data_IF_389526169799
#
_entry.id   IF_389526169799
#
_cell.length_a   1.000
_cell.length_b   1.000
_cell.length_c   1.000
_cell.angle_alpha   90.00
_cell.angle_beta   90.00
_cell.angle_gamma   90.00
#
_symmetry.space_group_name_H-M   'P 1'
#
loop_
_entity.id
_entity.type
_entity.pdbx_description
1 polymer ?
#
# COMPACT_ATOMS: atom_id res chain seq x y z
N UNK A 1 1.94 -21.70 -33.54
CA UNK A 1 0.67 -21.67 -32.26
C UNK A 1 -0.35 -21.00 -32.28
N UNK A 2 -1.40 -20.85 -32.25
CA UNK A 2 -2.50 -19.80 -32.05
C UNK A 2 -2.89 -19.49 -30.51
N UNK A 3 -3.22 -18.40 -30.62
CA UNK A 3 -3.16 -17.52 -28.87
C UNK A 3 -4.30 -18.65 -27.90
N UNK A 4 -5.81 -19.04 -28.92
CA UNK A 4 -6.51 -20.01 -27.90
C UNK A 4 -5.27 -21.45 -27.63
N UNK A 5 -4.98 -22.16 -28.44
CA UNK A 5 -3.78 -22.94 -27.93
C UNK A 5 -2.64 -22.69 -26.89
N UNK A 6 -2.24 -21.89 -27.10
CA UNK A 6 -1.41 -21.20 -26.06
C UNK A 6 -1.77 -20.80 -24.65
N UNK A 7 -3.46 -20.44 -24.69
CA UNK A 7 -4.01 -20.10 -23.30
C UNK A 7 -4.45 -21.54 -22.56
N UNK A 8 -4.43 -22.00 -23.61
CA UNK A 8 -5.58 -23.58 -23.10
C UNK A 8 -4.53 -24.35 -22.44
N UNK A 9 -2.94 -24.70 -23.42
CA UNK A 9 -2.08 -25.49 -23.01
C UNK A 9 -1.61 -24.44 -21.19
N UNK A 10 -1.37 -23.51 -21.00
CA UNK A 10 -0.90 -22.77 -19.73
C UNK A 10 -1.83 -23.08 -19.22
N UNK A 11 -3.03 -23.20 -19.39
CA UNK A 11 -4.21 -23.49 -17.95
C UNK A 11 -3.54 -24.92 -17.21
N UNK A 12 -3.54 -26.01 -18.80
CA UNK A 12 -3.66 -27.04 -18.59
C UNK A 12 -2.56 -27.85 -17.78
N UNK A 13 -1.33 -27.36 -18.72
CA UNK A 13 0.02 -27.89 -18.41
C UNK A 13 1.17 -27.33 -17.48
N UNK A 14 0.98 -26.27 -17.39
CA UNK A 14 1.39 -24.97 -16.95
C UNK A 14 0.96 -25.08 -15.27
N UNK A 15 1.74 -25.56 -13.52
CA UNK A 15 1.29 -25.69 -12.55
C UNK A 15 1.45 -23.75 -12.38
N UNK A 16 0.38 -23.19 -11.26
CA UNK A 16 0.21 -21.92 -10.79
C UNK A 16 1.57 -21.91 -10.53
N UNK A 17 2.11 -22.68 -9.16
CA UNK A 17 3.72 -22.64 -8.68
C UNK A 17 4.67 -22.37 -9.85
N UNK A 18 4.48 -22.80 -10.82
CA UNK A 18 5.82 -22.80 -12.26
C UNK A 18 5.75 -21.24 -12.49
N UNK A 19 4.19 -20.86 -12.49
CA UNK A 19 4.08 -19.31 -13.26
C UNK A 19 4.48 -18.41 -12.23
N UNK A 20 4.04 -18.87 -10.93
CA UNK A 20 4.62 -17.53 -9.98
C UNK A 20 6.05 -17.65 -9.89
N UNK A 21 7.02 -18.58 -10.37
CA UNK A 21 8.45 -18.94 -10.01
C UNK A 21 8.70 -17.61 -11.19
N UNK A 22 8.55 -18.27 -12.70
CA UNK A 22 8.56 -16.83 -13.68
C UNK A 22 8.46 -15.72 -13.87
N UNK A 23 7.02 -15.53 -13.22
CA UNK A 23 6.55 -14.03 -12.82
C UNK A 23 7.58 -13.69 -11.12
N UNK A 24 8.16 -14.06 -10.25
CA UNK A 24 9.31 -14.03 -9.36
C UNK A 24 10.70 -13.43 -10.35
N UNK A 25 10.93 -14.36 -11.28
CA UNK A 25 12.09 -13.76 -12.00
C UNK A 25 11.97 -12.96 -13.04
N UNK A 26 10.60 -12.52 -13.49
CA UNK A 26 10.61 -11.48 -14.52
C UNK A 26 10.57 -10.14 -13.60
N UNK A 27 10.06 -9.98 -12.54
CA UNK A 27 10.07 -9.02 -11.59
C UNK A 27 11.70 -8.47 -11.17
N UNK A 28 12.11 -9.62 -11.03
CA UNK A 28 13.67 -9.72 -10.48
C UNK A 28 14.15 -9.16 -11.62
N UNK A 29 14.78 -9.57 -12.81
CA UNK A 29 14.86 -9.15 -14.23
C UNK A 29 15.56 -7.83 -13.94
N UNK A 30 15.83 -8.33 -15.78
CA UNK A 30 16.39 -6.70 -16.27
C UNK A 30 15.16 -5.59 -16.67
N UNK A 31 13.82 -6.60 -17.12
CA UNK A 31 13.27 -5.07 -17.60
C UNK A 31 11.68 -6.00 -17.06
N UNK A 32 11.18 -5.56 -15.58
CA UNK A 32 9.87 -5.95 -15.18
C UNK A 32 8.86 -5.22 -16.25
N UNK A 33 9.09 -3.89 -16.54
CA UNK A 33 7.53 -3.11 -17.01
C UNK A 33 7.51 -3.71 -18.76
N UNK A 34 9.18 -4.66 -19.56
CA UNK A 34 8.33 -5.11 -20.59
C UNK A 34 7.56 -6.34 -20.68
N UNK A 35 8.22 -7.48 -19.64
CA UNK A 35 7.29 -8.30 -19.44
C UNK A 35 6.17 -8.49 -18.76
N UNK A 36 5.32 -7.21 -17.90
CA UNK A 36 4.28 -6.99 -17.74
C UNK A 36 3.23 -6.48 -19.52
N UNK A 37 3.79 -5.48 -20.47
CA UNK A 37 3.24 -5.37 -21.44
C UNK A 37 3.73 -6.17 -22.44
N UNK A 38 4.68 -7.19 -22.26
CA UNK A 38 4.24 -8.29 -23.31
C UNK A 38 2.56 -9.26 -22.54
N UNK A 39 2.55 -9.74 -21.34
CA UNK A 39 1.55 -10.43 -20.87
C UNK A 39 0.40 -9.61 -21.49
N UNK A 40 0.16 -8.35 -21.03
CA UNK A 40 -1.00 -7.15 -21.49
C UNK A 40 -1.20 -7.50 -22.90
N UNK A 41 0.00 -7.22 -23.98
CA UNK A 41 -0.37 -7.24 -25.66
C UNK A 41 -0.68 -8.76 -25.91
N UNK A 42 -0.10 -9.90 -25.39
CA UNK A 42 -0.78 -11.32 -25.84
C UNK A 42 -1.96 -11.57 -25.19
N UNK A 43 -2.44 -10.58 -24.28
CA UNK A 43 -3.96 -11.06 -23.92
C UNK A 43 -4.27 -12.25 -22.65
N UNK A 44 -2.28 -12.23 -21.90
CA UNK A 44 -2.08 -13.65 -20.91
C UNK A 44 -2.57 -12.98 -19.63
N UNK A 45 -2.97 -11.71 -19.47
CA UNK A 45 -3.34 -11.21 -17.83
C UNK A 45 -4.65 -12.10 -17.09
N UNK A 46 -5.52 -12.51 -17.50
CA UNK A 46 -6.22 -13.61 -16.59
C UNK A 46 -5.73 -15.00 -16.95
N UNK A 47 -5.18 -15.52 -17.27
CA UNK A 47 -3.84 -16.81 -17.77
C UNK A 47 -2.82 -16.57 -16.14
N UNK A 48 -2.37 -15.37 -15.92
CA UNK A 48 -1.17 -15.06 -15.33
C UNK A 48 -1.44 -14.74 -13.67
N UNK A 49 -2.50 -13.67 -13.62
CA UNK A 49 -3.06 -13.22 -12.39
C UNK A 49 -4.50 -13.01 -11.92
N UNK A 50 -5.03 -13.70 -12.69
CA UNK A 50 -6.47 -14.41 -12.14
C UNK A 50 -6.29 -15.55 -11.28
N UNK A 51 -7.25 -15.93 -10.51
CA UNK A 51 -8.13 -17.20 -10.17
C UNK A 51 -8.62 -18.23 -11.06
N UNK A 52 -8.47 -19.24 -10.82
CA UNK A 52 -8.75 -20.18 -11.84
C UNK A 52 -10.58 -20.30 -11.82
N UNK A 53 -11.41 -19.40 -11.22
CA UNK A 53 -12.97 -19.34 -10.75
C UNK A 53 -13.57 -19.44 -12.45
N UNK A 54 -14.61 -19.63 -12.17
CA UNK A 54 -15.48 -19.84 -13.41
C UNK A 54 -16.45 -18.53 -13.46
N UNK A 55 -16.51 -17.38 -12.53
CA UNK A 55 -17.31 -16.60 -12.62
C UNK A 55 -16.11 -15.36 -12.09
N UNK A 56 -15.24 -14.79 -13.38
CA UNK A 56 -14.17 -14.32 -12.90
C UNK A 56 -14.66 -12.52 -13.31
N UNK A 57 -14.83 -11.72 -12.53
CA UNK A 57 -15.25 -10.32 -13.23
C UNK A 57 -14.76 -9.68 -14.16
N UNK A 58 -14.83 -9.03 -14.53
CA UNK A 58 -14.31 -8.22 -15.84
C UNK A 58 -13.45 -7.00 -15.28
N UNK A 59 -12.14 -7.31 -15.79
CA UNK A 59 -11.42 -6.67 -14.98
C UNK A 59 -10.73 -5.94 -15.67
N UNK A 60 -10.22 -4.56 -15.68
CA UNK A 60 -9.61 -3.56 -16.51
C UNK A 60 -8.14 -3.71 -16.51
N UNK A 61 -7.81 -4.72 -17.12
CA UNK A 61 -6.42 -5.07 -17.63
C UNK A 61 -5.41 -3.81 -18.35
N UNK A 62 -6.04 -2.67 -18.53
CA UNK A 62 -5.12 -1.63 -19.04
C UNK A 62 -5.06 -1.18 -17.86
N UNK A 63 -5.08 -1.33 -16.84
CA UNK A 63 -4.69 -0.22 -15.63
C UNK A 63 -3.08 -0.62 -15.03
N UNK A 64 -3.14 -2.06 -15.44
CA UNK A 64 -2.04 -3.02 -15.20
C UNK A 64 -0.82 -2.41 -16.20
N UNK A 65 -1.18 -1.96 -17.50
CA UNK A 65 -0.28 -1.18 -18.12
C UNK A 65 0.26 0.13 -17.40
N UNK A 66 -0.63 0.83 -17.78
CA UNK A 66 -0.86 2.25 -17.02
C UNK A 66 0.24 2.63 -15.53
N UNK A 67 -0.33 1.41 -15.04
CA UNK A 67 0.55 0.90 -13.66
C UNK A 67 2.32 1.09 -13.98
N UNK A 68 2.58 -0.04 -14.92
CA UNK A 68 3.71 0.05 -15.32
C UNK A 68 4.53 0.99 -15.77
N UNK A 69 3.90 1.44 -16.79
CA UNK A 69 4.70 2.61 -17.24
C UNK A 69 4.82 4.18 -16.04
N UNK A 70 4.06 4.48 -15.20
CA UNK A 70 4.00 4.82 -13.63
C UNK A 70 5.40 4.52 -13.12
N UNK A 71 5.43 3.20 -12.87
CA UNK A 71 6.72 2.85 -12.21
C UNK A 71 7.98 2.68 -12.78
N UNK A 72 7.74 2.13 -14.26
CA UNK A 72 8.91 3.03 -14.96
C UNK A 72 9.63 4.47 -15.41
N UNK A 73 8.35 5.29 -15.30
CA UNK A 73 9.06 6.55 -15.85
C UNK A 73 8.82 7.60 -14.82
N UNK A 74 8.09 7.38 -13.75
CA UNK A 74 7.72 8.15 -12.45
C UNK A 74 8.18 7.75 -11.01
N UNK A 75 8.45 7.15 -10.96
CA UNK A 75 8.35 6.31 -9.15
C UNK A 75 9.90 5.23 -9.38
N UNK A 76 10.25 5.12 -10.60
CA UNK A 76 12.00 4.76 -11.06
C UNK A 76 12.29 5.55 -11.94
N UNK A 77 12.10 6.62 -12.47
CA UNK A 77 12.90 7.69 -13.52
C UNK A 77 13.56 8.58 -12.65
N UNK A 78 14.47 9.15 -13.08
CA UNK A 78 15.54 10.15 -12.57
C UNK A 78 14.54 11.32 -12.76
N UNK A 79 13.51 11.67 -11.68
CA UNK A 79 12.52 12.96 -12.02
C UNK A 79 13.21 13.71 -10.58
N UNK A 80 14.18 14.80 -11.55
CA UNK A 80 15.15 15.87 -10.73
C UNK A 80 14.16 16.42 -10.06
N UNK A 81 12.62 16.94 -10.10
CA UNK A 81 11.65 17.46 -9.79
C UNK A 81 11.26 16.89 -8.19
N UNK A 82 11.50 15.37 -8.15
CA UNK A 82 10.68 14.63 -7.42
C UNK A 82 11.67 13.83 -6.63
N UNK A 83 12.34 14.04 -5.86
CA UNK A 83 14.12 13.81 -5.05
C UNK A 83 13.30 12.40 -4.51
N UNK A 84 12.43 12.86 -3.63
CA UNK A 84 12.09 11.46 -3.00
C UNK A 84 10.97 11.08 -3.06
N UNK A 85 10.69 11.04 -4.30
CA UNK A 85 9.35 9.95 -4.97
C UNK A 85 10.39 9.02 -5.34
N UNK A 86 11.67 9.49 -6.12
CA UNK A 86 12.65 8.76 -7.07
C UNK A 86 13.49 8.03 -6.17
N UNK A 87 13.49 8.40 -4.32
CA UNK A 87 14.10 7.51 -3.49
C UNK A 87 12.92 6.93 -2.56
N UNK A 88 11.72 6.28 -2.99
CA UNK A 88 11.03 5.82 -2.21
C UNK A 88 11.03 4.24 -1.71
N UNK A 89 11.62 4.05 -3.23
CA UNK A 89 11.08 2.42 -3.36
C UNK A 89 12.80 1.65 -3.96
N UNK A 90 13.78 1.99 -2.90
CA UNK A 90 15.17 2.10 -3.27
C UNK A 90 15.61 0.72 -3.79
N UNK A 91 15.21 -0.66 -2.66
CA UNK A 91 15.75 -1.69 -2.57
C UNK A 91 14.97 -2.75 -3.29
N UNK A 92 15.99 -3.70 -3.68
CA UNK A 92 15.27 -5.29 -4.74
C UNK A 92 13.97 -5.52 -4.63
N UNK A 93 14.07 -5.76 -2.94
CA UNK A 93 12.65 -5.67 -2.28
C UNK A 93 11.49 -5.26 -2.70
N UNK A 94 11.35 -3.88 -2.26
CA UNK A 94 10.75 -2.85 -2.15
C UNK A 94 10.23 -2.54 -3.93
N UNK A 95 11.52 -2.66 -4.89
CA UNK A 95 10.92 -2.80 -6.50
C UNK A 95 10.51 -3.92 -7.02
N UNK A 96 10.73 -5.04 -6.29
CA UNK A 96 9.76 -6.39 -6.65
C UNK A 96 8.31 -6.33 -6.32
N UNK A 97 7.94 -6.10 -4.60
CA UNK A 97 7.18 -5.67 -4.37
C UNK A 97 5.66 -4.56 -5.55
N UNK A 98 6.69 -3.92 -5.64
CA UNK A 98 6.19 -2.33 -6.77
C UNK A 98 5.58 -3.13 -8.09
N UNK A 99 6.40 -3.78 -8.46
CA UNK A 99 6.04 -4.38 -9.59
C UNK A 99 5.14 -5.54 -9.49
N UNK A 100 5.03 -6.39 -8.29
CA UNK A 100 3.69 -7.28 -8.01
C UNK A 100 2.33 -5.92 -8.03
N UNK A 101 2.55 -5.18 -7.04
CA UNK A 101 1.06 -4.28 -6.68
C UNK A 101 0.76 -4.05 -8.19
N UNK A 102 1.40 -3.44 -8.95
CA UNK A 102 1.12 -2.90 -10.53
C UNK A 102 0.66 -3.98 -11.31
N UNK A 103 0.66 -5.49 -11.01
CA UNK A 103 0.44 -6.34 -12.03
C UNK A 103 -1.02 -6.57 -11.39
N UNK A 104 -1.37 -5.94 -9.76
CA UNK A 104 -2.52 -6.31 -9.17
C UNK A 104 -3.14 -5.22 -9.62
N UNK A 105 -3.05 -4.12 -10.49
CA UNK A 105 -3.99 -2.77 -10.15
C UNK A 105 -5.34 -3.01 -10.33
N UNK A 106 -5.48 -4.20 -11.86
CA UNK A 106 -6.85 -4.69 -12.42
C UNK A 106 -7.70 -4.78 -10.97
N UNK A 107 -7.29 -5.41 -10.05
CA UNK A 107 -8.32 -6.03 -8.87
C UNK A 107 -8.39 -4.53 -7.58
N UNK A 108 -8.26 -3.64 -7.94
CA UNK A 108 -7.99 -2.64 -7.01
C UNK A 108 -9.31 -2.16 -6.32
N UNK A 109 -10.60 -2.20 -7.15
CA UNK A 109 -12.02 -2.19 -7.21
C UNK A 109 -13.11 -3.23 -7.41
N UNK A 110 -12.33 -4.50 -7.12
CA UNK A 110 -12.90 -5.53 -7.56
C UNK A 110 -13.21 -5.89 -6.25
N UNK A 111 -15.00 -7.04 -6.67
CA UNK A 111 -15.39 -6.89 -5.23
C UNK A 111 -14.99 -8.53 -4.59
N UNK A 112 -15.11 -8.94 -3.50
CA UNK A 112 -15.00 -9.87 -2.61
C UNK A 112 -15.36 -11.43 -3.08
N UNK A 113 -14.32 -12.27 -3.83
CA UNK A 113 -15.26 -13.82 -3.83
C UNK A 113 -16.08 -14.31 -2.94
N UNK A 114 -17.29 -14.44 -3.34
CA UNK A 114 -18.30 -14.72 -2.64
C UNK A 114 -18.53 -15.82 -1.23
N UNK A 115 -16.80 -16.29 -0.51
CA UNK A 115 -16.76 -17.24 0.36
C UNK A 115 -15.72 -16.76 1.26
N UNK A 116 -15.17 -15.74 1.60
CA UNK A 116 -14.28 -15.37 2.37
C UNK A 116 -15.05 -14.24 3.29
N UNK A 117 -15.02 -15.00 4.26
CA UNK A 117 -16.10 -14.21 5.69
C UNK A 117 -14.63 -12.95 6.12
N UNK A 118 -13.47 -12.53 5.81
CA UNK A 118 -12.25 -11.93 6.01
C UNK A 118 -12.38 -10.89 4.88
N UNK A 119 -12.06 -9.42 6.16
CA UNK A 119 -11.75 -8.06 5.30
C UNK A 119 -10.12 -8.17 4.74
N UNK A 120 -10.28 -9.45 3.90
CA UNK A 120 -8.98 -9.25 3.03
C UNK A 120 -8.89 -8.97 1.86
N UNK A 121 -8.51 -8.00 1.08
CA UNK A 121 -8.76 -7.36 0.03
C UNK A 121 -8.84 -8.46 -1.12
N UNK A 122 -9.35 -8.46 -2.27
CA UNK A 122 -10.24 -9.33 -3.66
C UNK A 122 -8.64 -9.92 -4.14
N UNK A 123 -7.67 -8.64 -4.05
CA UNK A 123 -6.65 -9.10 -5.08
C UNK A 123 -5.41 -10.03 -4.10
N UNK A 124 -5.61 -9.34 -2.94
CA UNK A 124 -4.46 -10.68 -2.19
C UNK A 124 -5.04 -11.96 -2.34
N UNK A 125 -5.98 -12.44 -2.19
CA UNK A 125 -6.76 -13.77 -2.81
C UNK A 125 -6.03 -13.97 -4.01
N UNK A 126 -6.68 -13.32 -4.84
CA UNK A 126 -6.29 -12.90 -6.46
C UNK A 126 -5.13 -13.90 -6.53
N UNK A 127 -3.93 -12.83 -6.18
CA UNK A 127 -2.70 -13.46 -6.23
C UNK A 127 -2.18 -14.51 -5.66
N UNK A 128 -2.62 -14.89 -4.38
CA UNK A 128 -2.23 -15.78 -3.50
C UNK A 128 -2.67 -17.19 -4.37
N UNK A 129 -3.91 -17.03 -4.86
CA UNK A 129 -4.57 -18.37 -5.81
C UNK A 129 -3.51 -18.38 -7.07
N UNK A 130 -3.30 -17.29 -7.74
CA UNK A 130 -2.94 -17.09 -9.02
C UNK A 130 -1.12 -17.65 -9.21
N UNK A 131 -0.21 -16.86 -7.98
CA UNK A 131 1.06 -17.00 -8.24
C UNK A 131 1.36 -17.86 -7.50
N UNK A 132 0.59 -18.55 -6.40
CA UNK A 132 1.23 -19.22 -4.87
C UNK A 132 1.96 -18.87 -4.07
N UNK A 133 1.99 -17.00 -4.42
CA UNK A 133 3.01 -16.05 -3.09
C UNK A 133 2.92 -16.62 -1.66
N UNK A 134 4.35 -16.35 -1.94
CA UNK A 134 4.10 -16.33 -0.08
C UNK A 134 3.22 -15.77 0.72
N UNK A 135 2.99 -15.72 2.55
CA UNK A 135 2.36 -15.11 3.33
C UNK A 135 2.76 -14.03 3.12
N UNK A 136 3.85 -13.81 3.36
CA UNK A 136 4.62 -11.85 3.28
C UNK A 136 4.18 -11.36 1.99
N UNK A 137 4.05 -11.81 0.69
CA UNK A 137 3.74 -11.00 -0.28
C UNK A 137 2.50 -10.93 -0.54
N UNK A 138 1.38 -11.92 0.25
CA UNK A 138 0.23 -11.50 0.43
C UNK A 138 -0.56 -10.63 0.82
N UNK A 139 0.24 -10.59 2.44
CA UNK A 139 0.54 -9.28 3.59
C UNK A 139 0.50 -8.03 2.76
N UNK A 140 1.55 -8.32 2.02
CA UNK A 140 1.87 -6.90 1.93
C UNK A 140 0.94 -6.49 0.81
N UNK A 141 0.26 -6.97 -0.18
CA UNK A 141 -0.81 -6.66 -0.91
C UNK A 141 -2.10 -6.49 -0.32
N UNK A 142 -2.26 -7.04 0.62
CA UNK A 142 -3.56 -6.68 1.19
C UNK A 142 -3.31 -5.34 2.52
N UNK A 143 -1.95 -5.27 2.33
CA UNK A 143 -2.07 -4.09 3.53
C UNK A 143 -2.12 -2.93 2.29
N UNK A 144 -1.65 -2.60 1.43
CA UNK A 144 -1.65 -1.82 0.03
C UNK A 144 -2.77 -1.73 -0.03
N UNK A 145 -4.29 -2.64 -0.59
CA UNK A 145 -5.04 -2.34 -1.51
C UNK A 145 -6.70 -2.13 0.39
N UNK A 146 -5.59 -2.35 1.39
CA UNK A 146 -6.91 -2.18 2.34
C UNK A 146 -6.59 -0.48 2.97
N UNK A 147 -5.22 -0.24 2.60
CA UNK A 147 -5.25 1.24 3.19
C UNK A 147 -4.89 2.41 2.29
N UNK A 148 -4.94 2.02 1.12
CA UNK A 148 -4.82 3.27 0.28
C UNK A 148 -5.78 4.63 0.45
N UNK A 149 -6.87 4.26 1.21
CA UNK A 149 -8.00 5.39 0.96
C UNK A 149 -7.12 6.63 2.15
N UNK A 150 -6.29 5.70 3.29
CA UNK A 150 -6.11 6.21 4.13
C UNK A 150 -4.88 7.17 4.21
N UNK A 151 -4.01 6.99 3.53
CA UNK A 151 -2.91 7.25 2.80
C UNK A 151 -3.05 8.21 2.17
N UNK A 152 -4.26 8.38 0.66
CA UNK A 152 -4.63 9.41 0.43
C UNK A 152 -4.95 10.44 1.29
N UNK A 153 -6.04 10.19 2.28
CA UNK A 153 -6.74 11.44 2.80
C UNK A 153 -5.54 12.19 3.66
N UNK A 154 -4.60 10.93 4.10
CA UNK A 154 -3.15 11.73 5.18
C UNK A 154 -2.61 12.43 4.05
N UNK A 155 -2.46 12.32 3.02
CA UNK A 155 -1.47 12.90 1.76
C UNK A 155 -1.99 14.57 1.69
N UNK A 156 -3.62 14.34 1.70
CA UNK A 156 -4.34 15.51 1.14
C UNK A 156 -4.94 16.64 2.05
N UNK A 157 -5.13 15.76 3.76
CA UNK A 157 -4.79 17.02 4.81
C UNK A 157 -4.06 16.64 5.42
N UNK A 158 -2.65 16.95 5.05
CA UNK A 158 -1.84 16.83 6.14
C UNK A 158 -0.96 18.12 7.09
N UNK A 159 -1.65 19.09 6.24
CA UNK A 159 -1.32 19.98 6.60
C UNK A 159 -2.34 20.36 8.34
N UNK A 160 -3.55 19.62 7.85
CA UNK A 160 -4.61 19.99 9.34
C UNK A 160 -4.28 19.16 10.43
N UNK A 161 -3.09 18.08 10.03
CA UNK A 161 -3.04 17.03 11.42
C UNK A 161 -1.87 17.66 11.70
N UNK A 162 -2.05 17.07 13.12
CA UNK A 162 -0.74 17.14 14.40
C UNK A 162 0.10 16.06 14.02
N UNK A 163 1.63 16.28 14.10
CA UNK A 163 2.79 15.45 13.74
C UNK A 163 2.40 13.92 15.14
N UNK A 164 1.59 13.84 16.20
CA UNK A 164 1.59 12.80 16.74
C UNK A 164 0.02 12.22 16.13
N UNK A 165 -0.70 12.88 15.25
CA UNK A 165 -1.67 12.32 14.49
C UNK A 165 -1.00 11.74 13.11
N UNK A 166 -0.09 12.00 12.20
CA UNK A 166 0.50 11.43 11.17
C UNK A 166 1.16 10.57 11.50
N UNK A 167 1.96 10.35 13.07
CA UNK A 167 3.33 9.46 13.84
C UNK A 167 2.39 8.01 13.72
N UNK A 168 0.80 8.47 14.57
CA UNK A 168 -0.02 7.67 14.72
C UNK A 168 -0.42 6.60 13.11
N UNK A 169 -0.57 6.89 12.52
CA UNK A 169 -0.89 6.20 11.04
C UNK A 169 0.30 5.86 10.47
N UNK A 170 1.32 6.55 10.35
CA UNK A 170 2.85 6.01 9.90
C UNK A 170 2.83 4.67 10.42
N UNK A 171 2.86 4.56 11.62
CA UNK A 171 3.51 3.32 12.92
C UNK A 171 1.87 2.30 12.26
N UNK A 172 0.88 2.33 12.04
CA UNK A 172 -0.25 1.85 11.51
C UNK A 172 0.39 0.92 10.62
N UNK A 173 0.73 1.96 9.43
CA UNK A 173 1.48 1.28 8.42
C UNK A 173 2.44 0.30 8.32
N UNK A 174 2.86 0.49 9.60
CA UNK A 174 4.03 -0.59 9.73
C UNK A 174 5.69 -0.41 8.88
N UNK A 175 6.31 -1.50 9.21
CA UNK A 175 7.59 -1.50 8.45
C UNK A 175 7.84 -1.29 6.55
N UNK A 176 6.66 -1.49 5.91
CA UNK A 176 5.97 -1.84 4.75
C UNK A 176 5.66 -0.08 3.96
N UNK A 177 5.57 0.88 5.12
CA UNK A 177 4.37 1.75 4.41
C UNK A 177 5.08 2.11 3.10
N UNK A 178 6.71 2.53 2.98
CA UNK A 178 6.97 3.09 1.54
C UNK A 178 5.90 2.15 0.48
N UNK A 179 6.22 0.86 0.32
CA UNK A 179 5.41 0.27 -0.69
C UNK A 179 3.46 0.52 -0.67
N UNK A 180 3.33 1.12 0.29
CA UNK A 180 1.91 1.09 0.53
C UNK A 180 1.66 2.67 -0.36
N UNK A 181 2.95 3.74 0.34
CA UNK A 181 2.57 5.01 -0.29
C UNK A 181 3.01 5.28 -1.30
N UNK A 182 3.67 4.25 -2.24
CA UNK A 182 3.94 4.57 -3.75
C UNK A 182 2.94 3.70 -4.35
N UNK A 183 2.40 2.95 -3.76
CA UNK A 183 1.10 2.24 -4.38
C UNK A 183 0.49 2.74 -4.25
N UNK A 184 -0.02 3.75 -3.48
CA UNK A 184 -1.10 4.53 -3.23
C UNK A 184 -0.81 5.72 -4.77
N UNK A 185 0.08 6.39 -4.29
CA UNK A 185 0.59 7.40 -5.49
C UNK A 185 0.38 7.19 -6.95
N UNK A 186 0.99 5.25 -7.30
CA UNK A 186 0.37 5.29 -8.34
C UNK A 186 -1.08 4.89 -8.49
N UNK A 187 -1.80 4.44 -7.77
CA UNK A 187 -2.89 4.03 -7.78
C UNK A 187 -3.87 5.65 -8.34
N UNK A 188 -3.58 6.78 -8.01
CA UNK A 188 -4.55 7.97 -8.39
C UNK A 188 -3.91 8.42 -9.45
N UNK A 189 -2.55 8.31 -9.65
CA UNK A 189 -2.06 8.31 -11.14
C UNK A 189 -2.70 7.22 -12.31
N UNK A 190 -3.39 6.21 -12.05
CA UNK A 190 -4.05 5.29 -12.78
C UNK A 190 -5.45 6.41 -13.21
N UNK A 191 -6.03 6.53 -12.21
CA UNK A 191 -7.25 6.88 -12.03
C UNK A 191 -6.91 8.32 -13.08
N UNK A 192 -6.86 8.90 -12.85
CA UNK A 192 -5.80 10.37 -13.54
C UNK A 192 -5.99 10.32 -15.55
N UNK A 193 -4.91 9.13 -15.26
CA UNK A 193 -4.39 8.68 -16.62
C UNK A 193 -5.86 8.08 -17.56
N UNK A 194 -7.08 7.59 -16.48
CA UNK A 194 -8.02 6.96 -17.58
C UNK A 194 -9.20 8.56 -17.51
N UNK A 195 -8.58 9.23 -16.70
CA UNK A 195 -9.58 10.62 -17.51
C UNK A 195 -9.03 11.21 -18.12
N UNK A 196 -9.79 11.48 -19.55
CA UNK A 196 -8.98 11.61 -20.95
C UNK A 196 -8.94 13.14 -21.51
N UNK A 197 -9.20 13.91 -19.69
CA UNK A 197 -9.22 15.43 -19.46
C UNK A 197 -7.37 15.36 -19.09
N UNK A 198 -6.92 14.43 -18.24
CA UNK A 198 -5.64 14.51 -17.29
C UNK A 198 -4.54 15.14 -18.72
N UNK A 199 -4.46 16.11 -18.04
CA UNK A 199 -2.73 17.03 -18.54
C UNK A 199 -2.01 16.94 -17.69
N UNK A 200 -0.25 16.88 -18.21
CA UNK A 200 0.91 17.03 -17.41
C UNK A 200 0.75 17.64 -16.02
N UNK A 201 0.04 19.01 -15.93
CA UNK A 201 -0.31 19.75 -14.74
C UNK A 201 -0.84 19.09 -13.63
N UNK A 202 -2.38 18.20 -13.94
CA UNK A 202 -2.68 17.54 -12.81
C UNK A 202 -1.98 16.41 -12.44
N UNK A 203 -1.05 15.62 -13.18
CA UNK A 203 -0.27 14.83 -12.91
C UNK A 203 0.58 15.04 -11.82
N UNK A 204 1.82 16.03 -12.52
CA UNK A 204 2.44 17.16 -11.44
C UNK A 204 1.87 17.65 -10.36
N UNK A 205 0.38 17.79 -9.86
CA UNK A 205 -0.24 18.62 -8.96
C UNK A 205 -0.37 17.41 -7.90
N UNK A 206 -0.36 16.07 -8.17
CA UNK A 206 -0.77 14.33 -7.57
C UNK A 206 0.93 14.27 -6.97
N UNK A 207 2.32 14.84 -7.91
CA UNK A 207 2.92 14.33 -7.78
C UNK A 207 3.88 14.93 -6.19
N UNK A 208 3.47 16.28 -6.41
CA UNK A 208 4.05 17.49 -5.64
C UNK A 208 3.60 17.42 -4.79
N UNK A 209 1.87 16.86 -4.44
CA UNK A 209 1.46 16.74 -2.52
C UNK A 209 2.36 15.85 -2.19
N UNK A 210 2.41 14.12 -2.98
CA UNK A 210 3.55 13.50 -2.47
C UNK A 210 5.22 13.77 -1.55
N UNK A 211 5.31 14.24 -2.60
CA UNK A 211 6.87 14.82 -2.46
C UNK A 211 6.96 15.59 -1.16
N UNK A 212 6.08 16.78 -1.10
CA UNK A 212 5.57 17.33 -0.13
C UNK A 212 5.26 16.89 1.02
N UNK A 213 4.48 15.58 1.46
CA UNK A 213 4.13 14.49 2.11
C UNK A 213 5.43 13.55 2.70
N UNK A 214 6.25 13.30 1.75
CA UNK A 214 7.50 12.68 1.95
C UNK A 214 8.48 13.35 2.81
N UNK A 215 8.53 14.74 2.17
CA UNK A 215 9.53 16.02 3.01
C UNK A 215 9.14 15.76 4.08
N UNK A 216 7.67 16.49 4.44
CA UNK A 216 7.54 16.61 5.77
C UNK A 216 7.87 15.03 7.00
N UNK A 217 7.32 13.76 6.17
CA UNK A 217 7.68 12.49 7.18
C UNK A 217 9.27 12.75 7.60
N UNK A 218 10.08 12.85 6.73
CA UNK A 218 12.00 12.65 7.02
C UNK A 218 11.87 13.93 7.54
N UNK A 219 11.08 15.27 7.47
CA UNK A 219 11.76 16.45 8.12
C UNK A 219 11.21 16.13 10.20
N UNK A 220 10.14 15.46 10.16
CA UNK A 220 9.81 15.41 11.25
C UNK A 220 10.28 14.21 11.95
N UNK A 221 10.79 13.12 11.57
CA UNK A 221 11.70 11.85 11.53
C UNK A 221 10.70 10.91 12.33
N UNK A 222 9.40 10.27 11.04
CA UNK A 222 8.43 9.82 11.58
C UNK A 222 8.67 8.67 10.02
N UNK A 223 9.57 8.49 9.25
CA UNK A 223 10.30 7.40 8.75
C UNK A 223 10.36 6.47 9.46
N UNK A 224 10.60 6.27 10.74
CA UNK A 224 10.54 5.13 11.81
C UNK A 224 9.60 4.56 12.48
N UNK A 225 8.18 5.34 12.64
CA UNK A 225 7.30 6.15 13.56
C UNK A 225 6.89 4.20 14.01
N UNK A 226 6.64 3.22 12.99
CA UNK A 226 6.46 2.00 13.26
C UNK A 226 7.50 1.15 14.28
N UNK A 227 8.46 1.56 14.51
CA UNK A 227 9.09 1.53 15.58
C UNK A 227 9.25 2.08 17.15
N UNK A 228 8.33 3.31 17.32
CA UNK A 228 7.91 3.61 18.41
C UNK A 228 6.92 2.71 19.27
N UNK A 229 7.50 1.93 20.48
CA UNK A 229 6.95 1.35 21.60
C UNK A 229 5.55 2.15 22.37
N UNK A 230 4.65 1.50 22.19
CA UNK A 230 3.75 1.93 23.16
C UNK A 230 4.16 1.91 24.85
N UNK A 231 4.14 3.01 25.82
CA UNK A 231 4.47 3.17 27.24
C UNK A 231 3.25 2.25 27.63
N UNK A 232 3.92 1.37 28.37
CA UNK A 232 3.11 1.07 29.62
C UNK A 232 3.05 1.16 30.76
N UNK A 233 1.59 1.55 30.49
CA UNK A 233 1.23 2.67 31.96
C UNK A 233 0.67 1.84 32.76
N UNK A 234 1.22 1.33 34.07
CA UNK A 234 1.34 0.06 34.62
C UNK A 234 -0.46 0.33 35.72
N UNK A 235 -1.31 0.65 35.04
CA UNK A 235 -2.56 0.44 35.70
C UNK A 235 -3.85 -0.43 35.26
N UNK A 236 -4.22 -0.48 36.04
CA UNK A 236 -4.79 -2.13 35.77
C UNK A 236 -5.90 -2.40 34.76
N UNK A 237 -5.78 -3.03 34.28
CA UNK A 237 -6.35 -3.07 32.67
C UNK A 237 -8.13 -3.10 33.09
N UNK A 238 -8.71 -2.48 31.81
CA UNK A 238 -9.71 -2.30 31.15
C UNK A 238 -9.83 -1.90 29.86
N UNK A 239 -11.55 -1.46 29.55
CA UNK A 239 -12.06 -1.34 28.76
C UNK A 239 -11.40 0.04 27.97
N UNK A 240 -11.10 1.00 28.97
CA UNK A 240 -10.65 2.52 29.11
C UNK A 240 -9.10 2.43 28.37
N UNK A 241 -8.16 1.14 28.23
CA UNK A 241 -6.74 0.81 28.09
C UNK A 241 -6.35 1.04 26.78
N UNK A 242 -7.29 0.27 25.70
CA UNK A 242 -7.03 0.96 24.26
C UNK A 242 -7.08 2.08 23.75
N UNK A 243 -7.89 2.85 24.66
CA UNK A 243 -8.06 4.48 23.87
C UNK A 243 -7.05 5.42 24.83
N UNK A 244 -6.71 4.60 25.76
CA UNK A 244 -5.82 5.35 26.85
C UNK A 244 -4.14 5.40 26.25
N UNK A 245 -4.40 3.90 25.77
CA UNK A 245 -2.80 3.59 24.51
C UNK A 245 -2.78 4.19 23.47
N UNK A 246 -3.88 4.43 22.86
CA UNK A 246 -3.91 5.29 21.21
C UNK A 246 -3.56 6.42 21.54
N UNK A 247 -4.17 7.21 22.24
CA UNK A 247 -3.68 8.91 23.30
C UNK A 247 -2.44 9.38 23.73
N UNK A 248 -2.00 8.11 24.02
CA UNK A 248 -0.78 8.37 24.80
C UNK A 248 0.03 7.70 23.83
N UNK A 249 0.35 7.25 23.00
CA UNK A 249 0.98 7.11 21.76
C UNK A 249 1.28 8.27 21.11
N UNK A 250 -0.33 9.19 20.90
CA UNK A 250 -0.27 10.37 19.78
C UNK A 250 0.57 11.21 20.57
N UNK A 251 0.54 11.32 21.78
CA UNK A 251 1.40 12.36 22.96
C UNK A 251 2.43 12.51 22.71
N UNK A 252 2.96 11.01 22.81
CA UNK A 252 4.46 10.57 22.84
C UNK A 252 4.84 10.93 21.11
N UNK A 253 4.23 10.91 20.32
CA UNK A 253 4.52 11.32 18.84
C UNK A 253 4.39 12.65 18.74
N UNK A 254 3.41 13.59 19.46
CA UNK A 254 3.24 14.98 19.69
C UNK A 254 4.91 15.50 20.53
N UNK A 255 5.60 14.67 21.16
CA UNK A 255 6.37 15.30 22.23
C UNK A 255 7.59 14.31 22.45
N UNK A 256 8.45 14.33 21.06
CA UNK A 256 9.26 13.61 20.80
C UNK A 256 10.62 13.61 22.01
N UNK A 257 10.77 14.79 21.99
CA UNK A 257 11.76 14.99 23.54
C UNK A 257 11.54 14.78 24.86
N UNK A 258 9.91 14.63 24.79
CA UNK A 258 9.59 14.16 26.21
C UNK A 258 9.75 12.94 26.77
N UNK A 259 10.26 12.79 28.22
CA UNK A 259 10.61 11.74 28.75
C UNK A 259 9.11 10.81 29.31
N UNK A 260 9.64 9.62 29.88
CA UNK A 260 8.24 8.55 30.43
C UNK A 260 7.73 9.45 31.59
N UNK A 261 8.63 9.92 32.62
CA UNK A 261 7.94 10.59 33.60
C UNK A 261 6.59 11.75 33.39
N UNK A 262 7.21 12.40 32.05
CA UNK A 262 5.94 13.23 31.32
C UNK A 262 5.13 12.80 31.39
N UNK A 263 5.17 11.78 30.17
CA UNK A 263 4.05 10.83 29.77
C UNK A 263 2.78 10.54 30.55
N UNK A 264 4.05 9.55 31.78
CA UNK A 264 2.87 9.27 33.33
C UNK A 264 2.17 10.37 33.52
N UNK A 265 2.48 11.69 34.10
CA UNK A 265 1.80 12.70 34.94
C UNK A 265 1.14 12.93 33.62
N UNK A 266 1.01 13.10 32.37
CA UNK A 266 0.01 13.10 31.55
C UNK A 266 -1.17 12.29 31.28
N UNK A 267 -0.79 11.38 31.64
CA UNK A 267 -1.83 10.24 31.59
C UNK A 267 -2.68 9.95 33.18
N UNK A 268 -2.15 10.17 34.21
CA UNK A 268 -2.37 10.58 35.36
C UNK A 268 -3.66 11.93 35.17
N UNK A 269 -3.05 12.98 34.66
CA UNK A 269 -3.91 13.85 34.71
C UNK A 269 -4.83 13.98 33.59
N UNK A 270 -4.72 13.13 32.55
CA UNK A 270 -6.22 12.99 31.55
C UNK A 270 -6.99 11.93 31.76
N UNK A 271 -6.52 11.10 32.95
CA UNK A 271 -7.24 9.75 33.47
C UNK A 271 -8.72 10.23 32.82
N UNK A 272 -9.33 10.99 33.91
CA UNK A 272 -10.78 11.30 34.26
C UNK A 272 -11.46 11.65 32.85
N UNK A 273 -11.29 12.16 32.27
CA UNK A 273 -11.48 12.69 31.01
C UNK A 273 -11.48 12.02 29.83
N UNK A 274 -10.41 10.91 30.14
CA UNK A 274 -10.53 9.86 29.25
C UNK A 274 -11.18 8.40 29.23
N UNK A 275 -11.96 8.38 30.77
CA UNK A 275 -13.10 7.97 31.45
C UNK A 275 -14.65 8.52 30.78
N UNK A 276 -14.48 9.85 30.72
CA UNK A 276 -15.69 10.41 30.89
C UNK A 276 -16.56 10.13 29.48
N UNK A 277 -15.23 10.08 28.21
CA UNK A 277 -15.52 10.14 26.35
C UNK A 277 -16.09 8.42 26.46
N UNK A 278 -15.78 7.76 27.18
CA UNK A 278 -16.37 6.34 27.16
C UNK A 278 -17.65 5.57 27.14
N UNK A 279 -17.98 6.99 27.79
CA UNK A 279 -19.53 6.63 28.62
C UNK A 279 -19.96 7.87 28.29
N UNK A 280 -20.18 8.90 26.75
CA UNK A 280 -21.30 9.66 27.01
C UNK A 280 -22.41 9.85 27.71
N UNK A 281 -22.86 11.19 28.37
CA UNK A 281 -24.34 10.72 29.04
C UNK A 281 -25.63 10.49 28.06
#
# INVERSE_FOLDING_TARGET
>A
MKLPEIKSALKAKISRERVGTEIGKMFQGYNPHASLSLIHEVDLYKEVFAPPIQDLPVLPVQDMKIAADIMRHLLFGSASSHPRISKLLTTSSERYHAWLIAAMSPWKNQPLPLDHNDNTPTAAVAIKEALRCSNVESEIIAKVFANWNIIQNMVINFEDWSRGKIGVEMRALGADWKNQVGACLMFELIDLKKNASSDEVEERGVMDKYETFLKTIAEEGLEGAFHFKTAECGLIPGAWMKPMIEKSLQHQLENPHKGKDELLQWVRGNRQALLDELDPP
#
